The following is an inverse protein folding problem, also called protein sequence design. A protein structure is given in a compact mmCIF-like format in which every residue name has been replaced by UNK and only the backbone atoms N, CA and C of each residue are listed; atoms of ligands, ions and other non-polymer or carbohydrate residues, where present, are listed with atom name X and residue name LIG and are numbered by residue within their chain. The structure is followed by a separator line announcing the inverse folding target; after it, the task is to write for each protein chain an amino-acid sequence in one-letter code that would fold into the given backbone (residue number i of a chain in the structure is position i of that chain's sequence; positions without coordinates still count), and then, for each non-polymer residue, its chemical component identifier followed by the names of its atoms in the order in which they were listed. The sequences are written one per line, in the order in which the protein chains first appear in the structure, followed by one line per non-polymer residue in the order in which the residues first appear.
data_IF_585646285801
#
_entry.id   IF_585646285801
#
_cell.length_a   1.000
_cell.length_b   1.000
_cell.length_c   1.000
_cell.angle_alpha   90.00
_cell.angle_beta   90.00
_cell.angle_gamma   90.00
#
_symmetry.space_group_name_H-M   'P 1'
#
loop_
_entity.id
_entity.type
_entity.pdbx_description
1 polymer ?
#
# COMPACT_ATOMS: atom_id res chain seq x y z
N UNK A 1 -9.18 -16.53 6.14
CA UNK A 1 -8.70 -17.49 7.28
C UNK A 1 -7.70 -16.13 7.90
N UNK A 2 -7.54 -15.72 9.40
CA UNK A 2 -6.43 -15.00 9.65
C UNK A 2 -5.34 -15.77 9.96
N UNK A 3 -5.11 -16.68 8.91
CA UNK A 3 -3.50 -17.50 9.13
C UNK A 3 -3.85 -18.63 10.71
N UNK A 4 -5.14 -19.04 10.94
CA UNK A 4 -5.26 -19.54 12.10
C UNK A 4 -6.05 -21.27 11.49
N UNK A 5 -6.31 -21.33 10.07
CA UNK A 5 -6.40 -22.58 9.49
C UNK A 5 -5.74 -22.80 8.43
N UNK A 6 -4.37 -23.44 8.62
CA UNK A 6 -3.50 -24.21 7.68
C UNK A 6 -4.01 -24.92 7.08
N UNK A 7 -5.26 -25.61 6.86
CA UNK A 7 -5.81 -26.34 5.63
C UNK A 7 -6.50 -25.53 4.81
N UNK A 8 -7.11 -24.08 5.68
CA UNK A 8 -8.13 -23.14 4.33
C UNK A 8 -6.91 -22.70 3.36
N UNK A 9 -5.54 -22.31 4.77
CA UNK A 9 -4.76 -21.26 3.81
C UNK A 9 -4.21 -22.13 2.78
N UNK A 10 -3.54 -23.27 3.08
CA UNK A 10 -3.42 -24.72 1.96
C UNK A 10 -4.10 -24.70 0.76
N UNK A 11 -5.31 -24.88 0.93
CA UNK A 11 -6.42 -25.53 -0.02
C UNK A 11 -6.67 -23.98 -0.88
N UNK A 12 -6.50 -22.40 -0.35
CA UNK A 12 -6.62 -21.35 -0.93
C UNK A 12 -4.88 -21.50 -1.82
N UNK A 13 -4.57 -21.97 -2.18
CA UNK A 13 -3.37 -21.88 -2.66
C UNK A 13 -2.15 -20.93 -1.74
N UNK A 14 -2.22 -20.66 -0.34
CA UNK A 14 -1.12 -20.26 0.31
C UNK A 14 0.41 -20.52 -0.25
N UNK A 15 0.97 -19.63 -0.28
CA UNK A 15 2.47 -19.44 -0.82
C UNK A 15 3.59 -19.20 0.57
N UNK A 16 4.37 -19.79 -0.01
CA UNK A 16 5.72 -19.60 0.81
C UNK A 16 5.85 -18.01 0.92
N UNK A 17 6.67 -17.63 2.30
CA UNK A 17 6.95 -16.26 1.72
C UNK A 17 6.19 -15.26 3.06
N UNK A 18 6.64 -13.72 2.74
CA UNK A 18 5.63 -13.11 3.05
C UNK A 18 4.35 -12.87 2.64
N UNK A 19 3.52 -12.55 3.23
CA UNK A 19 2.10 -13.16 3.00
C UNK A 19 1.71 -11.09 2.98
N UNK A 20 0.84 -10.90 1.93
CA UNK A 20 -0.01 -9.83 1.51
C UNK A 20 -0.81 -9.02 3.03
N UNK A 21 -2.01 -10.19 3.43
CA UNK A 21 -2.58 -10.05 4.33
C UNK A 21 -1.62 -9.51 5.97
N UNK A 22 -1.79 -8.58 6.38
CA UNK A 22 -1.19 -8.21 8.08
C UNK A 22 -2.48 -9.02 8.57
N UNK A 23 -1.93 -9.06 9.90
CA UNK A 23 -2.44 -9.30 10.88
C UNK A 23 -2.80 -7.82 12.26
N UNK A 24 -4.08 -7.58 12.52
CA UNK A 24 -4.21 -6.37 12.91
C UNK A 24 -4.15 -6.32 14.81
N UNK A 25 -4.27 -5.57 15.31
CA UNK A 25 -4.45 -5.60 16.82
C UNK A 25 -5.36 -7.35 16.94
N UNK A 26 -5.13 -7.85 17.85
CA UNK A 26 -5.87 -8.89 18.15
C UNK A 26 -5.56 -10.12 18.84
N UNK A 27 -5.96 -11.32 19.44
CA UNK A 27 -5.14 -12.67 20.11
C UNK A 27 -5.62 -13.64 18.80
N UNK A 28 -4.48 -14.10 18.33
CA UNK A 28 -4.48 -15.14 17.33
C UNK A 28 -3.78 -16.37 17.49
N UNK A 29 -4.66 -17.87 17.11
CA UNK A 29 -4.20 -18.93 17.56
C UNK A 29 -3.13 -19.34 16.36
N UNK A 30 -2.33 -18.86 16.38
CA UNK A 30 -1.71 -19.11 14.57
C UNK A 30 -0.20 -20.45 15.08
N UNK A 31 -0.13 -21.40 14.36
CA UNK A 31 0.75 -22.28 13.91
C UNK A 31 2.32 -21.99 13.76
N UNK A 32 2.98 -21.96 14.34
CA UNK A 32 4.18 -21.40 14.35
C UNK A 32 5.07 -22.70 14.15
N UNK A 33 4.06 -24.00 13.39
CA UNK A 33 5.32 -24.63 12.70
C UNK A 33 5.38 -24.45 11.35
N UNK A 34 4.22 -23.59 10.80
CA UNK A 34 3.68 -23.31 9.60
C UNK A 34 4.05 -21.74 9.42
N UNK A 35 3.68 -20.83 10.70
CA UNK A 35 3.99 -19.29 10.55
C UNK A 35 5.02 -18.99 10.98
N UNK A 36 5.78 -17.69 10.77
CA UNK A 36 6.53 -16.84 11.68
C UNK A 36 5.48 -15.56 11.69
N UNK A 37 5.45 -15.05 12.85
CA UNK A 37 5.11 -13.79 12.97
C UNK A 37 5.72 -12.55 13.37
N UNK A 38 6.17 -11.42 12.86
CA UNK A 38 7.27 -10.63 12.89
C UNK A 38 6.09 -9.18 13.22
N UNK A 39 6.04 -8.87 14.63
CA UNK A 39 5.58 -7.50 15.51
C UNK A 39 6.96 -6.89 15.32
N UNK A 40 6.86 -5.65 16.05
CA UNK A 40 7.30 -4.36 16.54
C UNK A 40 8.19 -4.98 17.86
N UNK A 41 7.62 -5.43 18.54
CA UNK A 41 8.62 -6.11 20.05
C UNK A 41 9.15 -7.21 19.97
N UNK A 42 8.63 -8.41 18.98
CA UNK A 42 9.43 -9.52 19.28
C UNK A 42 8.97 -10.89 17.48
N UNK A 43 9.81 -11.80 17.60
CA UNK A 43 9.22 -12.75 16.39
C UNK A 43 8.79 -13.59 17.91
N UNK A 44 7.01 -14.27 16.93
CA UNK A 44 6.81 -15.15 17.61
C UNK A 44 7.28 -16.41 16.30
N UNK A 45 8.03 -17.18 16.46
CA UNK A 45 8.15 -18.80 16.07
C UNK A 45 8.64 -19.92 16.72
N UNK A 46 9.20 -21.29 16.06
CA UNK A 46 9.85 -22.12 16.56
C UNK A 46 10.99 -21.59 16.56
N UNK A 47 12.14 -22.90 17.08
CA UNK A 47 13.63 -22.57 16.87
C UNK A 47 13.97 -22.60 15.77
N UNK A 48 14.60 -21.75 14.92
CA UNK A 48 15.05 -21.53 13.57
C UNK A 48 16.67 -21.74 13.26
N UNK A 49 16.66 -22.49 11.95
CA UNK A 49 17.94 -21.97 11.60
C UNK A 49 18.50 -21.22 11.51
N UNK A 50 19.81 -21.06 11.61
CA UNK A 50 20.67 -19.75 11.81
C UNK A 50 20.64 -19.18 10.91
N UNK A 51 20.05 -19.48 9.62
CA UNK A 51 19.87 -18.89 8.16
C UNK A 51 18.45 -18.00 8.15
N UNK A 52 17.50 -18.84 8.64
CA UNK A 52 15.99 -18.35 8.53
C UNK A 52 16.35 -17.25 9.93
N UNK A 53 16.94 -17.40 10.96
CA UNK A 53 16.60 -16.22 11.72
C UNK A 53 17.44 -15.34 11.16
N UNK A 54 18.20 -14.91 10.53
CA UNK A 54 19.05 -13.85 9.87
C UNK A 54 18.05 -13.17 8.25
N UNK A 55 17.42 -14.18 7.78
CA UNK A 55 16.35 -13.46 6.88
C UNK A 55 15.16 -12.95 7.55
N UNK A 56 14.76 -13.46 8.70
CA UNK A 56 13.72 -13.06 9.16
C UNK A 56 13.76 -11.94 10.17
N UNK A 57 15.00 -11.74 10.65
CA UNK A 57 15.55 -10.06 11.46
C UNK A 57 15.56 -9.16 10.36
N UNK A 58 16.57 -9.48 9.03
CA UNK A 58 16.58 -8.63 8.02
C UNK A 58 15.31 -8.28 7.68
N UNK A 59 14.04 -8.53 7.16
CA UNK A 59 12.72 -8.82 7.33
C UNK A 59 12.07 -7.58 8.29
N UNK A 60 12.83 -7.83 9.31
CA UNK A 60 11.85 -7.36 10.78
C UNK A 60 12.36 -6.03 10.63
N UNK A 61 13.69 -5.51 10.32
CA UNK A 61 14.70 -4.43 10.22
C UNK A 61 13.98 -3.76 9.20
N UNK A 62 13.40 -3.98 8.22
CA UNK A 62 12.82 -3.48 6.66
C UNK A 62 11.58 -3.11 6.93
N UNK A 63 10.89 -3.62 7.73
CA UNK A 63 9.77 -2.94 8.35
C UNK A 63 9.41 -2.62 9.00
N UNK A 64 10.12 -2.65 10.12
CA UNK A 64 10.88 -1.45 10.92
C UNK A 64 11.21 0.31 10.47
N UNK A 65 12.58 -0.03 9.88
CA UNK A 65 12.53 1.32 8.66
C UNK A 65 11.50 2.26 7.61
N UNK A 66 10.60 1.49 7.47
CA UNK A 66 9.08 1.69 7.22
C UNK A 66 8.16 2.10 7.66
N UNK A 67 8.25 1.92 9.03
CA UNK A 67 7.05 2.25 10.35
C UNK A 67 5.79 1.33 10.04
N UNK A 68 6.31 -0.25 9.39
CA UNK A 68 5.19 -1.16 8.96
C UNK A 68 4.61 -1.62 10.36
N UNK A 69 5.03 -1.42 11.39
CA UNK A 69 4.34 -1.80 12.55
C UNK A 69 3.13 -1.35 13.18
N UNK A 70 3.14 0.12 12.22
CA UNK A 70 1.97 0.67 13.16
C UNK A 70 1.23 1.35 11.51
N UNK A 71 -0.31 1.51 11.77
CA UNK A 71 -1.26 2.32 10.82
C UNK A 71 -0.32 3.70 10.44
N UNK A 72 -0.75 4.26 8.88
CA UNK A 72 -1.18 5.30 8.86
C UNK A 72 -1.67 6.28 9.06
N UNK A 73 -1.19 6.90 9.90
CA UNK A 73 -2.55 8.02 10.61
C UNK A 73 -2.28 9.40 10.09
N UNK A 74 -3.53 10.00 9.12
CA UNK A 74 -3.66 11.06 8.52
C UNK A 74 -4.92 11.87 9.37
N UNK A 75 -4.54 13.21 10.04
CA UNK A 75 -5.54 13.97 11.04
C UNK A 75 -5.64 15.19 9.81
N UNK A 76 -6.88 15.34 9.87
CA UNK A 76 -7.35 16.56 9.04
C UNK A 76 -6.85 17.76 9.84
N UNK A 77 -6.43 18.00 10.89
CA UNK A 77 -5.57 18.81 11.48
C UNK A 77 -3.91 18.69 10.72
N UNK A 78 -3.73 18.17 10.36
CA UNK A 78 -2.00 17.57 10.05
C UNK A 78 -1.46 18.74 8.44
N UNK A 79 -3.22 19.10 7.38
CA UNK A 79 -3.16 19.08 6.46
C UNK A 79 -1.81 18.54 5.24
N UNK A 80 -2.15 17.34 5.30
CA UNK A 80 -1.27 16.16 4.25
C UNK A 80 -1.77 15.32 3.94
N UNK A 81 -1.67 14.71 2.90
CA UNK A 81 -1.83 13.78 2.03
C UNK A 81 -0.78 12.56 2.32
N UNK A 82 -1.50 10.93 2.07
CA UNK A 82 -0.62 9.96 1.72
C UNK A 82 -0.18 9.81 0.10
N UNK A 83 0.90 9.83 -0.49
CA UNK A 83 1.38 9.14 -1.87
C UNK A 83 1.76 8.07 -1.56
N UNK A 84 1.15 7.33 -2.26
CA UNK A 84 0.99 5.39 -2.29
C UNK A 84 1.95 5.24 -3.34
N UNK A 85 2.98 4.46 -2.95
CA UNK A 85 4.23 3.10 -3.97
C UNK A 85 3.43 2.25 -4.08
N UNK A 86 3.28 1.67 -4.87
CA UNK A 86 3.23 -0.14 -4.85
C UNK A 86 4.03 -0.95 -5.25
N UNK A 87 4.94 -1.95 -4.36
CA UNK A 87 6.23 -2.75 -4.80
C UNK A 87 5.93 -3.74 -5.57
N UNK A 88 4.27 -4.43 -5.08
CA UNK A 88 3.82 -5.19 -5.57
C UNK A 88 3.22 -5.56 -7.06
N UNK A 89 2.71 -6.44 -7.74
CA UNK A 89 2.37 -6.80 -9.31
C UNK A 89 2.74 -6.19 -10.22
N UNK A 90 2.25 -6.02 -11.56
CA UNK A 90 2.20 -5.82 -12.87
C UNK A 90 2.69 -4.49 -13.00
N UNK A 91 4.24 -4.14 -13.96
CA UNK A 91 4.70 -2.74 -13.85
C UNK A 91 3.90 -2.57 -15.01
N UNK A 92 3.93 -1.16 -14.54
CA UNK A 92 3.37 0.19 -15.74
C UNK A 92 3.76 0.06 -17.24
N UNK A 93 2.88 0.28 -18.25
CA UNK A 93 2.91 0.31 -19.34
C UNK A 93 4.36 1.38 -19.53
N UNK A 94 4.69 1.03 -21.07
CA UNK A 94 5.80 1.52 -21.29
C UNK A 94 5.43 3.09 -21.42
N UNK A 95 6.02 4.19 -20.87
CA UNK A 95 5.75 5.57 -20.84
C UNK A 95 4.40 5.99 -19.72
N UNK A 96 4.01 5.67 -19.18
CA UNK A 96 3.46 5.52 -18.06
C UNK A 96 4.36 5.95 -17.02
N UNK A 97 4.21 7.16 -16.14
CA UNK A 97 4.88 7.36 -14.55
C UNK A 97 4.07 6.93 -13.38
N UNK A 98 3.04 7.32 -13.43
CA UNK A 98 2.16 6.79 -12.19
C UNK A 98 0.58 5.92 -12.71
N UNK A 99 0.53 5.22 -11.94
CA UNK A 99 -0.74 3.93 -12.27
C UNK A 99 -2.71 4.43 -12.29
N UNK A 100 -3.21 4.31 -12.53
CA UNK A 100 -4.55 4.59 -12.31
C UNK A 100 -5.13 4.19 -11.18
N UNK A 101 -6.25 4.91 -10.76
CA UNK A 101 -6.87 4.66 -9.74
C UNK A 101 -7.94 2.80 -10.34
N UNK A 102 -7.73 1.99 -9.54
CA UNK A 102 -8.13 0.82 -9.60
C UNK A 102 -9.59 0.50 -8.47
N UNK A 103 -10.45 -0.46 -8.50
CA UNK A 103 -11.02 -0.90 -7.08
C UNK A 103 -11.20 0.30 -5.60
N UNK A 104 -11.61 1.42 -6.40
CA UNK A 104 -11.99 2.30 -5.10
C UNK A 104 -13.20 2.26 -4.96
N UNK A 105 -14.50 1.58 -5.35
CA UNK A 105 -15.48 1.71 -4.94
C UNK A 105 -16.27 0.97 -4.18
N UNK A 106 -16.36 0.90 -2.99
CA UNK A 106 -16.87 0.27 -1.85
C UNK A 106 -18.16 -0.75 -2.66
N UNK A 107 -18.59 -0.24 -3.24
CA UNK A 107 -19.70 -0.95 -4.15
C UNK A 107 -19.22 -2.01 -4.92
N UNK A 108 -18.36 -2.44 -5.08
CA UNK A 108 -17.90 -3.24 -5.69
C UNK A 108 -16.89 -4.58 -4.93
N UNK A 109 -17.55 -5.00 -3.76
CA UNK A 109 -16.93 -5.94 -3.01
C UNK A 109 -15.83 -6.81 -3.06
N UNK A 110 -15.47 -7.01 -4.73
CA UNK A 110 -14.90 -8.00 -4.95
C UNK A 110 -13.32 -7.57 -5.36
N UNK A 111 -13.83 -6.41 -5.86
CA UNK A 111 -12.49 -5.78 -6.32
C UNK A 111 -12.01 -4.47 -5.21
N UNK A 112 -13.02 -3.59 -4.39
CA UNK A 112 -12.77 -2.55 -3.23
C UNK A 112 -11.63 -3.38 -2.27
N UNK A 113 -10.45 -2.34 -2.71
CA UNK A 113 -9.28 -2.89 -1.87
C UNK A 113 -8.91 -1.79 -0.57
N UNK A 114 -10.23 -0.72 -0.28
CA UNK A 114 -10.37 -0.14 1.11
C UNK A 114 -8.97 0.60 0.89
N UNK A 115 -8.53 1.70 0.27
CA UNK A 115 -7.46 2.04 0.11
C UNK A 115 -5.77 1.54 0.37
N UNK A 116 -5.73 0.23 -0.22
CA UNK A 116 -4.58 -0.56 -0.19
C UNK A 116 -4.14 -1.04 0.54
N UNK A 117 -5.39 -1.26 1.71
CA UNK A 117 -5.39 -2.03 2.92
C UNK A 117 -5.63 -3.50 2.85
N UNK A 118 -6.06 -3.72 1.07
CA UNK A 118 -6.31 -5.25 1.08
C UNK A 118 -5.53 -5.69 -0.27
N UNK A 119 -4.66 -5.82 -0.26
CA UNK A 119 -3.53 -6.24 -1.58
C UNK A 119 -4.25 -6.77 -2.46
N UNK A 120 -4.85 -7.60 -2.05
CA UNK A 120 -5.02 -9.17 -3.19
C UNK A 120 -6.19 -8.36 -4.05
N UNK A 121 -6.79 -7.67 -3.11
CA UNK A 121 -8.57 -6.81 -4.03
C UNK A 121 -7.67 -6.05 -5.02
N UNK A 122 -6.50 -5.17 -4.71
CA UNK A 122 -6.20 -4.25 -5.85
C UNK A 122 -5.52 -4.82 -6.47
N UNK A 123 -5.12 -6.29 -6.15
CA UNK A 123 -4.22 -7.10 -7.56
C UNK A 123 -5.47 -7.54 -8.82
N UNK A 124 -6.67 -7.79 -7.91
CA UNK A 124 -7.41 -8.25 -8.35
C UNK A 124 -8.43 -6.89 -9.54
N UNK A 125 -8.28 -5.78 -8.73
CA UNK A 125 -8.91 -4.66 -9.40
C UNK A 125 -7.99 -4.56 -11.02
N UNK A 126 -6.82 -5.04 -10.98
CA UNK A 126 -6.15 -4.63 -11.92
C UNK A 126 -5.11 -3.82 -11.58
N UNK A 127 -4.73 -3.79 -10.46
CA UNK A 127 -3.74 -2.68 -9.78
C UNK A 127 -2.21 -2.62 -10.21
N UNK A 128 -1.48 -1.82 -10.58
CA UNK A 128 -0.19 -2.23 -11.13
C UNK A 128 0.95 -1.58 -10.26
N UNK A 129 1.68 -2.16 -10.07
CA UNK A 129 3.11 -1.44 -9.46
C UNK A 129 3.78 0.13 -9.72
N UNK A 130 3.83 0.53 -8.73
CA UNK A 130 4.40 1.99 -8.82
C UNK A 130 3.50 3.04 -7.90
N UNK A 131 4.26 4.36 -8.27
CA UNK A 131 2.94 5.60 -7.88
C UNK A 131 1.63 5.42 -8.28
N UNK A 132 0.90 5.87 -7.17
CA UNK A 132 -0.05 5.37 -7.33
C UNK A 132 -0.88 7.03 -7.86
N UNK A 133 -2.05 6.97 -8.48
CA UNK A 133 -2.77 8.44 -8.65
C UNK A 133 -3.63 8.34 -7.05
N UNK A 134 -4.07 7.20 -7.17
CA UNK A 134 -4.96 7.40 -5.12
C UNK A 134 -4.13 7.69 -4.25
N UNK A 135 -4.70 9.04 -4.28
CA UNK A 135 -4.01 9.47 -2.41
C UNK A 135 -4.40 8.95 -1.59
N UNK A 136 -4.43 8.62 -0.18
CA UNK A 136 -4.44 8.89 1.02
C UNK A 136 -4.97 10.32 1.59
N UNK A 137 -6.31 10.83 1.85
CA UNK A 137 -6.62 12.08 2.85
C UNK A 137 -6.95 11.31 4.45
N UNK A 138 -7.67 12.28 4.70
CA UNK A 138 -7.80 11.60 6.33
C UNK A 138 -8.06 10.67 7.12
N UNK A 139 -7.81 9.88 7.54
CA UNK A 139 -8.03 8.70 8.13
C UNK A 139 -7.11 7.32 8.88
N UNK A 140 -6.75 6.56 9.04
CA UNK A 140 -6.51 5.31 9.68
C UNK A 140 -6.20 4.12 8.82
N UNK A 141 -5.20 3.79 8.23
CA UNK A 141 -4.82 3.06 6.92
C UNK A 141 -3.70 1.93 7.95
N UNK A 142 -4.57 0.45 7.38
CA UNK A 142 -3.40 -0.74 8.13
C UNK A 142 -2.44 -1.19 6.68
N UNK A 143 -1.92 -0.49 6.09
CA UNK A 143 -1.18 -1.08 5.24
C UNK A 143 0.05 -2.12 5.31
N UNK A 144 0.21 -3.19 4.40
CA UNK A 144 1.54 -3.62 4.19
C UNK A 144 2.45 -3.00 3.67
N UNK A 145 3.71 -2.80 4.72
CA UNK A 145 4.74 -1.86 3.85
C UNK A 145 5.57 -2.86 3.08
N UNK A 146 5.47 -4.21 3.10
CA UNK A 146 5.89 -5.05 1.74
C UNK A 146 4.92 -4.73 0.51
N UNK A 147 4.12 -4.52 1.00
CA UNK A 147 3.02 -3.95 -0.41
C UNK A 147 3.14 -2.89 -0.78
N UNK A 148 3.14 -1.72 0.23
CA UNK A 148 3.02 -0.53 -0.73
C UNK A 148 3.47 0.08 0.69
N UNK A 149 4.27 1.75 0.09
CA UNK A 149 4.92 2.82 1.35
C UNK A 149 3.94 3.54 1.15
N UNK A 150 4.07 4.55 2.07
CA UNK A 150 3.07 6.04 1.98
C UNK A 150 4.24 7.24 2.26
N UNK A 151 4.54 7.79 1.63
CA UNK A 151 5.29 9.41 1.75
C UNK A 151 3.72 10.05 2.15
N UNK A 152 4.23 10.70 3.50
CA UNK A 152 3.72 12.39 3.72
C UNK A 152 3.89 13.10 3.31
N UNK A 153 3.20 14.00 2.35
CA UNK A 153 3.25 15.60 1.71
C UNK A 153 2.02 16.34 1.83
N UNK A 154 2.42 17.76 2.62
CA UNK A 154 2.02 18.60 2.82
C UNK A 154 0.57 18.99 1.56
N UNK A 155 -0.21 19.40 2.22
CA UNK A 155 -1.61 20.08 1.37
C UNK A 155 -0.93 21.60 0.85
N UNK A 156 -1.40 21.45 -0.74
CA UNK A 156 -1.08 23.28 -1.18
C UNK A 156 -1.76 24.24 -0.71
N UNK A 157 -1.40 25.07 -0.04
CA UNK A 157 -2.05 26.08 0.50
C UNK A 157 -1.98 27.29 -0.49
N UNK A 158 -3.29 27.71 -0.77
CA UNK A 158 -3.38 28.96 -1.72
C UNK A 158 -3.28 30.23 -0.72
N UNK A 159 -2.79 31.21 -0.52
CA UNK A 159 -2.93 32.32 0.70
C UNK A 159 -3.99 33.57 -0.44
N UNK A 160 -4.93 33.79 0.72
CA UNK A 160 -5.73 34.57 0.76
C UNK A 160 -5.55 35.93 -0.66
N UNK A 161 -5.86 35.87 -1.93
CA UNK A 161 -5.65 37.03 -2.37
C UNK A 161 -4.23 36.81 -3.94
N UNK A 162 -4.14 35.41 -3.64
CA UNK A 162 -3.03 34.92 -4.80
C UNK A 162 -4.23 33.64 -5.16
N UNK A 163 -3.77 33.51 -6.35
CA UNK A 163 -3.49 32.04 -7.62
C UNK A 163 -2.91 31.24 -7.84
N UNK A 164 -3.20 30.01 -7.61
CA UNK A 164 -2.56 28.65 -7.71
C UNK A 164 -2.47 28.37 -9.09
N UNK A 165 -1.15 28.08 -10.22
CA UNK A 165 -1.49 27.62 -11.63
C UNK A 165 -0.82 26.30 -11.42
N UNK A 166 -1.88 25.38 -12.00
CA UNK A 166 -1.72 24.09 -12.19
C UNK A 166 -1.29 23.31 -13.54
N UNK A 167 0.26 22.82 -13.46
CA UNK A 167 0.67 22.30 -14.32
C UNK A 167 0.63 20.60 -14.33
N UNK A 168 0.14 19.94 -15.34
CA UNK A 168 -0.05 18.71 -15.62
C UNK A 168 0.74 17.95 -16.25
N UNK A 169 1.64 16.94 -15.60
CA UNK A 169 2.63 16.17 -16.04
C UNK A 169 2.42 14.63 -17.09
N UNK A 170 0.80 14.21 -16.89
CA UNK A 170 -0.12 13.08 -17.08
C UNK A 170 -1.22 13.34 -17.60
N UNK A 171 -1.69 12.81 -19.05
CA UNK A 171 -2.76 12.62 -19.01
C UNK A 171 -2.40 13.03 -20.80
N UNK A 172 -3.77 12.74 -21.94
CA UNK A 172 -3.72 13.34 -23.37
C UNK A 172 -3.32 14.57 -23.59
N UNK A 173 -1.96 14.70 -24.32
CA UNK A 173 -1.24 15.73 -24.97
C UNK A 173 -1.98 16.75 -25.61
N UNK A 174 -2.63 18.11 -25.16
CA UNK A 174 -3.27 18.93 -25.15
C UNK A 174 -2.86 19.34 -26.66
N UNK A 175 -4.36 20.00 -27.66
CA UNK A 175 -3.44 20.82 -28.94
C UNK A 175 -3.28 22.08 -28.25
N UNK A 176 -1.96 22.39 -29.20
CA UNK A 176 -1.36 23.83 -28.69
C UNK A 176 -2.32 24.88 -29.39
N UNK A 177 -2.75 25.34 -28.56
CA UNK A 177 -4.15 26.57 -28.97
C UNK A 177 -2.90 27.89 -28.77
N UNK A 178 -1.46 27.91 -28.71
CA UNK A 178 -0.70 28.71 -28.57
C UNK A 178 -0.91 29.60 -30.47
N UNK A 179 -1.37 31.06 -30.74
CA UNK A 179 -1.33 31.54 -31.49
C UNK A 179 -2.26 32.31 -31.44
N UNK A 180 -2.68 32.96 -32.77
CA UNK A 180 -3.83 34.21 -32.96
C UNK A 180 -5.19 33.54 -33.08
N UNK A 181 -5.14 32.05 -32.67
CA UNK A 181 -6.30 31.58 -32.38
C UNK A 181 -7.57 31.74 -31.03
N UNK A 182 -6.64 31.72 -30.29
CA UNK A 182 -7.17 32.12 -28.99
C UNK A 182 -7.77 33.99 -29.08
N UNK A 183 -9.13 33.25 -29.31
CA UNK A 183 -10.21 34.36 -29.00
C UNK A 183 -11.04 34.14 -27.49
#
# INVERSE_FOLDING_TARGET
SDFQDVAAFLGAGGQRGPQRRILREGTYAINLVQFVVITEERVYSLPLSRQDEEIVRAMATFISERQGFRPVVIKDTDDQVGIVTVHDGPSLPQGEIIAPVVGDSAADEATYHNKFQDADRFLLAGGLRGRQLQVLVEGTYYINRLFATVEMIQKTIIEVGTVGVVVSYTGEVGEDLSGDEYR
#
